data_IF_974250947693
#
_entry.id   IF_974250947693
#
_cell.length_a   1.000
_cell.length_b   1.000
_cell.length_c   1.000
_cell.angle_alpha   90.00
_cell.angle_beta   90.00
_cell.angle_gamma   90.00
#
_symmetry.space_group_name_H-M   'P 1'
#
loop_
_entity.id
_entity.type
_entity.pdbx_description
1 polymer ?
#
# COMPACT_ATOMS: atom_id res chain seq x y z
N UNK A 1 -9.33 2.92 -4.23
CA UNK A 1 -8.86 1.61 -4.85
C UNK A 1 -7.33 2.31 -4.85
N UNK A 2 -6.72 1.24 -4.45
CA UNK A 2 -5.48 1.78 -4.38
C UNK A 2 -3.87 0.47 -5.52
N UNK A 3 -4.26 -0.72 -5.24
CA UNK A 3 -3.91 -1.80 -6.35
C UNK A 3 -5.19 -2.49 -7.16
N UNK A 4 -4.67 -2.23 -8.23
CA UNK A 4 -5.89 -2.70 -9.12
C UNK A 4 -6.21 -4.55 -9.34
N UNK A 5 -4.60 -4.96 -9.59
CA UNK A 5 -4.14 -5.86 -9.59
C UNK A 5 -4.49 -6.97 -8.78
N UNK A 6 -4.39 -6.62 -7.62
CA UNK A 6 -4.78 -7.19 -6.14
C UNK A 6 -5.76 -7.11 -5.37
N UNK A 7 -6.37 -6.32 -6.41
CA UNK A 7 -8.03 -5.50 -5.56
C UNK A 7 -7.27 -4.60 -3.76
N UNK A 8 -6.26 -4.16 -3.53
CA UNK A 8 -6.31 -3.54 -2.90
C UNK A 8 -6.65 -2.06 -2.39
N UNK A 9 -7.64 -1.64 -1.63
CA UNK A 9 -8.05 -0.66 -1.63
C UNK A 9 -7.36 0.44 -0.56
N UNK A 10 -7.64 1.17 -0.57
CA UNK A 10 -6.96 2.55 0.92
C UNK A 10 -7.59 1.91 2.40
N UNK A 11 -8.35 1.21 2.26
CA UNK A 11 -8.87 0.60 3.92
C UNK A 11 -8.14 -0.11 4.61
N UNK A 12 -7.84 -1.30 3.06
CA UNK A 12 -6.36 -2.35 3.29
C UNK A 12 -4.97 -1.40 3.64
N UNK A 13 -4.44 -0.78 3.17
CA UNK A 13 -3.81 0.34 3.32
C UNK A 13 -3.45 0.46 4.85
N UNK A 14 -4.42 1.10 5.35
CA UNK A 14 -4.36 2.24 6.43
C UNK A 14 -4.62 0.67 7.67
N UNK A 15 -5.40 -0.44 7.35
CA UNK A 15 -5.37 -1.26 8.30
C UNK A 15 -3.40 -1.51 8.39
N UNK A 16 -3.08 -2.11 7.27
CA UNK A 16 -1.82 -2.19 7.37
C UNK A 16 -0.53 -1.54 8.11
N UNK A 17 -0.95 0.08 7.72
CA UNK A 17 -0.30 1.00 8.29
C UNK A 17 -0.58 1.02 10.44
N UNK A 18 -1.84 0.47 10.61
CA UNK A 18 -2.38 0.27 12.12
C UNK A 18 -1.46 -0.84 12.48
N UNK A 19 -1.29 -1.91 11.65
CA UNK A 19 -0.51 -3.03 12.08
C UNK A 19 0.96 -3.16 12.17
N UNK A 20 1.14 -1.95 12.26
CA UNK A 20 2.36 -1.62 12.52
C UNK A 20 3.39 -1.42 10.98
N UNK A 21 2.82 -1.46 9.43
CA UNK A 21 3.83 -0.86 8.16
C UNK A 21 3.83 0.44 8.61
N UNK A 22 5.15 0.68 7.98
CA UNK A 22 5.89 2.18 8.13
C UNK A 22 6.67 2.17 7.26
N UNK A 23 6.62 1.83 6.03
CA UNK A 23 7.34 1.78 4.88
C UNK A 23 6.66 1.43 3.74
N UNK A 24 6.40 1.15 2.40
CA UNK A 24 6.35 0.99 1.03
C UNK A 24 6.09 -0.70 1.00
N UNK A 25 7.53 -1.23 1.33
CA UNK A 25 7.71 -1.96 1.59
C UNK A 25 6.84 -3.52 2.16
N UNK A 26 6.89 -2.72 4.07
CA UNK A 26 5.85 -3.46 4.86
C UNK A 26 4.66 -3.59 4.20
N UNK A 27 3.83 -2.26 3.57
CA UNK A 27 2.69 -2.47 3.11
C UNK A 27 2.47 -3.42 2.09
N UNK A 28 3.60 -3.66 1.33
CA UNK A 28 3.46 -4.61 0.07
C UNK A 28 3.33 -5.79 0.55
N UNK A 29 4.37 -6.11 1.56
CA UNK A 29 4.34 -7.32 2.19
C UNK A 29 3.22 -7.56 3.04
N UNK A 30 2.57 -6.84 3.58
CA UNK A 30 0.94 -7.03 4.39
C UNK A 30 0.39 -7.15 3.90
N UNK A 31 -0.18 -6.78 2.33
CA UNK A 31 -1.48 -6.06 1.88
C UNK A 31 -1.65 -6.85 0.39
N UNK A 32 -0.29 -7.61 0.17
CA UNK A 32 0.39 -7.92 -1.45
C UNK A 32 0.23 -6.49 -2.90
N UNK A 33 0.25 -5.63 -2.37
CA UNK A 33 -0.22 -4.31 -3.14
C UNK A 33 1.44 -4.59 -4.32
N UNK A 34 1.05 -4.40 -5.62
CA UNK A 34 2.10 -4.78 -6.51
C UNK A 34 2.42 -6.21 -7.13
N UNK A 35 1.85 -6.89 -6.11
CA UNK A 35 2.47 -8.58 -6.52
C UNK A 35 1.72 -9.26 -7.89
N UNK A 36 0.90 -8.62 -8.52
CA UNK A 36 0.11 -8.81 -9.79
C UNK A 36 0.82 -8.42 -10.42
N UNK A 37 -0.04 -8.35 -11.86
CA UNK A 37 0.15 -8.57 -13.45
C UNK A 37 1.23 -7.82 -13.77
N UNK A 38 0.55 -6.20 -13.23
CA UNK A 38 1.38 -4.73 -13.43
C UNK A 38 2.94 -4.40 -12.29
N UNK A 39 3.21 -5.80 -11.63
CA UNK A 39 4.42 -5.72 -11.10
C UNK A 39 4.45 -4.56 -9.88
N UNK A 40 3.32 -3.92 -9.53
CA UNK A 40 4.06 -2.36 -8.61
C UNK A 40 3.96 -1.18 -9.43
N UNK A 41 3.77 -1.55 -10.92
CA UNK A 41 3.97 -0.43 -11.54
C UNK A 41 2.94 0.79 -11.15
N UNK A 42 2.26 0.94 -10.89
CA UNK A 42 0.96 1.84 -10.87
C UNK A 42 0.77 2.24 -9.15
N UNK A 43 0.72 1.39 -8.18
CA UNK A 43 0.26 1.82 -7.07
C UNK A 43 1.31 2.07 -5.65
N UNK A 44 3.25 2.20 -5.99
CA UNK A 44 3.67 2.63 -4.97
C UNK A 44 3.22 4.46 -4.37
N UNK A 45 2.87 4.67 -5.76
CA UNK A 45 2.88 6.38 -5.70
C UNK A 45 1.63 6.71 -4.22
N UNK A 46 0.68 5.96 -4.70
CA UNK A 46 -0.46 6.32 -4.00
C UNK A 46 -0.44 5.65 -2.49
N UNK A 47 0.70 4.31 -2.32
CA UNK A 47 0.64 3.59 -1.06
C UNK A 47 1.70 4.59 -0.29
N UNK A 48 3.04 5.69 -0.80
CA UNK A 48 3.45 6.39 -0.38
C UNK A 48 2.69 7.70 0.10
N UNK A 49 1.57 8.20 -0.70
CA UNK A 49 0.75 9.42 -0.39
C UNK A 49 0.36 8.88 0.97
N UNK A 50 -0.69 7.96 1.09
CA UNK A 50 -1.45 7.53 2.42
C UNK A 50 -0.60 6.63 3.31
N UNK A 51 0.64 6.47 3.21
CA UNK A 51 1.68 6.61 4.17
C UNK A 51 2.33 8.00 5.15
N UNK A 52 2.10 8.91 4.19
CA UNK A 52 2.66 9.81 4.46
C UNK A 52 1.58 10.87 5.26
N UNK A 53 0.26 10.86 5.07
CA UNK A 53 -0.91 11.09 5.03
C UNK A 53 -1.20 10.70 7.17
N UNK A 54 -0.67 9.34 7.04
CA UNK A 54 -1.03 8.70 8.16
C UNK A 54 0.40 8.67 8.93
N UNK A 55 1.33 8.82 8.85
CA UNK A 55 2.64 8.55 9.69
C UNK A 55 3.33 10.06 9.93
N UNK A 56 2.83 11.38 8.81
CA UNK A 56 3.35 11.82 9.07
C UNK A 56 4.92 12.26 8.17
N UNK A 57 5.23 11.61 7.30
CA UNK A 57 6.62 11.09 6.90
C UNK A 57 6.51 11.33 5.29
#
# INVERSE_FOLDING_TARGET
>A
MVCRCEEVTDADIREAIRHGARDIDAVKRATRAGMGLCQGRSCPTMIARILSQETGR
#
